data_IF_990667004578
#
_entry.id   IF_990667004578
#
_cell.length_a   1.000
_cell.length_b   1.000
_cell.length_c   1.000
_cell.angle_alpha   90.00
_cell.angle_beta   90.00
_cell.angle_gamma   90.00
#
_symmetry.space_group_name_H-M   'P 1'
#
loop_
_entity.id
_entity.type
_entity.pdbx_description
1 polymer ?
#
# COMPACT_ATOMS: atom_id res chain seq x y z
N UNK A 1 18.31 -7.48 -13.69
CA UNK A 1 18.43 -5.91 -13.62
C UNK A 1 17.51 -5.18 -13.24
N UNK A 2 18.02 -3.83 -13.08
CA UNK A 2 17.25 -3.26 -12.73
C UNK A 2 16.45 -2.53 -13.72
N UNK A 3 15.22 -1.83 -13.64
CA UNK A 3 14.38 -0.97 -14.39
C UNK A 3 13.67 0.07 -13.86
N UNK A 4 13.46 1.10 -14.43
CA UNK A 4 13.03 2.55 -13.84
C UNK A 4 11.39 2.41 -13.98
N UNK A 5 10.80 2.11 -13.35
CA UNK A 5 9.32 2.19 -13.14
C UNK A 5 8.43 3.03 -12.33
N UNK A 6 7.12 3.25 -13.51
CA UNK A 6 6.11 4.60 -12.83
C UNK A 6 5.32 3.36 -12.41
N UNK A 7 4.47 3.66 -11.03
CA UNK A 7 3.56 3.04 -10.67
C UNK A 7 2.29 3.03 -11.62
N UNK A 8 2.00 1.47 -12.10
CA UNK A 8 0.92 1.40 -13.49
C UNK A 8 -0.39 1.42 -12.38
N UNK A 9 -0.93 1.41 -11.76
CA UNK A 9 -2.45 1.74 -11.37
C UNK A 9 -2.52 2.82 -10.41
N UNK A 10 -3.98 2.96 -10.47
CA UNK A 10 -4.61 4.39 -9.56
C UNK A 10 -5.23 3.70 -8.06
N UNK A 11 -4.72 4.68 -7.08
CA UNK A 11 -4.88 4.25 -5.37
C UNK A 11 -6.55 3.72 -5.46
N UNK A 12 -6.55 2.80 -4.83
CA UNK A 12 -7.79 2.30 -4.92
C UNK A 12 -8.41 3.27 -3.12
N UNK A 13 -9.61 3.92 -3.32
CA UNK A 13 -10.35 4.49 -2.32
C UNK A 13 -11.91 4.71 -2.72
N UNK A 14 -12.55 5.32 -2.03
CA UNK A 14 -13.38 6.27 -1.87
C UNK A 14 -13.92 7.08 -1.12
N UNK A 15 -14.68 8.34 -1.14
CA UNK A 15 -15.04 9.14 -0.05
C UNK A 15 -15.31 9.13 1.11
N UNK A 16 -15.71 7.56 1.20
CA UNK A 16 -16.09 6.97 2.80
C UNK A 16 -14.44 6.38 3.61
N UNK A 17 -13.72 6.04 2.84
CA UNK A 17 -12.72 5.66 3.07
C UNK A 17 -12.04 6.45 4.63
N UNK A 18 -11.37 5.41 5.70
CA UNK A 18 -11.45 5.84 7.12
C UNK A 18 -9.48 5.46 7.15
N UNK A 19 -9.59 4.38 6.41
CA UNK A 19 -8.11 3.85 6.52
C UNK A 19 -7.06 3.72 5.14
N UNK A 20 -5.90 4.31 5.27
CA UNK A 20 -5.33 3.53 4.19
C UNK A 20 -3.82 3.26 4.51
N UNK A 21 -3.46 2.11 3.69
CA UNK A 21 -2.34 0.91 4.03
C UNK A 21 -2.20 0.90 2.64
N UNK A 22 -0.40 1.40 2.93
CA UNK A 22 0.36 2.11 1.92
C UNK A 22 1.55 0.90 2.01
N UNK A 23 1.75 0.23 0.41
CA UNK A 23 3.11 -0.87 0.52
C UNK A 23 3.79 0.26 0.14
N UNK A 24 5.35 -0.03 -0.36
CA UNK A 24 6.32 0.62 -1.10
C UNK A 24 6.00 0.66 -2.40
N UNK A 25 6.33 -0.51 -3.30
CA UNK A 25 6.00 -0.59 -4.83
C UNK A 25 5.53 -1.73 -5.16
N UNK A 26 4.30 -1.99 -6.48
CA UNK A 26 3.87 -3.63 -6.41
C UNK A 26 4.86 -3.86 -7.19
N UNK A 27 4.56 -5.45 -6.98
CA UNK A 27 5.53 -6.29 -6.95
C UNK A 27 4.90 -6.72 -8.34
N UNK A 28 5.74 -7.67 -9.34
CA UNK A 28 5.65 -7.98 -10.79
C UNK A 28 4.48 -8.50 -11.05
N UNK A 29 3.95 -9.71 -10.23
CA UNK A 29 2.57 -10.01 -10.09
C UNK A 29 1.46 -8.51 -9.93
N UNK A 30 1.72 -8.18 -8.97
CA UNK A 30 1.20 -7.01 -8.80
C UNK A 30 0.57 -6.08 -10.04
N UNK A 31 1.87 -5.69 -10.72
CA UNK A 31 2.05 -4.80 -11.84
C UNK A 31 1.40 -5.68 -13.18
N UNK A 32 1.44 -6.78 -13.35
CA UNK A 32 0.49 -7.78 -14.42
C UNK A 32 -0.95 -7.51 -14.19
N UNK A 33 -0.93 -8.09 -12.60
CA UNK A 33 -3.04 -7.99 -12.25
C UNK A 33 -3.53 -6.97 -12.22
N UNK A 34 -2.61 -5.61 -12.01
CA UNK A 34 -3.43 -4.60 -11.70
C UNK A 34 -4.28 -4.42 -10.79
N UNK A 35 -3.71 -4.83 -10.11
CA UNK A 35 -4.26 -4.36 -8.22
C UNK A 35 -3.06 -4.99 -7.40
N UNK A 36 -3.34 -4.52 -6.03
CA UNK A 36 -2.78 -4.69 -5.09
C UNK A 36 -2.18 -5.96 -3.95
N UNK A 37 -1.13 -6.47 -3.71
CA UNK A 37 -0.57 -7.71 -2.93
C UNK A 37 -1.12 -8.43 -3.63
N UNK A 38 -1.11 -9.16 -4.86
CA UNK A 38 -0.97 -10.31 -6.06
C UNK A 38 -0.40 -11.13 -6.02
N UNK A 39 0.98 -11.04 -5.20
CA UNK A 39 1.87 -11.78 -5.46
C UNK A 39 1.22 -12.75 -4.57
N UNK A 40 2.10 -14.33 -5.01
CA UNK A 40 0.87 -15.84 -4.28
C UNK A 40 2.18 -15.90 -2.70
N UNK A 41 2.96 -15.45 -2.50
CA UNK A 41 3.40 -15.17 -1.34
C UNK A 41 3.49 -13.95 -0.06
N UNK A 42 2.39 -13.45 -0.92
CA UNK A 42 1.90 -11.84 -0.06
C UNK A 42 1.03 -12.01 1.13
N UNK A 43 1.28 -12.04 2.03
CA UNK A 43 0.06 -12.83 3.33
C UNK A 43 -0.41 -11.82 3.38
N UNK A 44 -0.68 -10.27 2.26
CA UNK A 44 -1.76 -9.07 3.09
C UNK A 44 -3.07 -10.25 3.36
N UNK A 45 -3.38 -10.07 1.73
CA UNK A 45 -4.73 -10.73 1.77
C UNK A 45 -5.36 -12.47 2.17
N UNK A 46 -4.13 -13.00 2.75
CA UNK A 46 -4.73 -13.79 4.04
C UNK A 46 -4.58 -13.71 5.19
N UNK A 47 -4.16 -12.57 5.80
CA UNK A 47 -4.16 -11.81 6.76
C UNK A 47 -5.58 -11.31 7.55
N UNK A 48 -6.11 -10.40 6.36
CA UNK A 48 -7.28 -10.47 6.05
C UNK A 48 -8.41 -11.17 6.19
N UNK A 49 -7.97 -12.17 5.41
CA UNK A 49 -9.14 -13.43 5.52
C UNK A 49 -9.28 -14.02 6.68
N UNK A 50 -8.03 -14.08 7.33
CA UNK A 50 -7.90 -14.82 8.80
C UNK A 50 -8.72 -13.91 10.42
N UNK A 51 -8.65 -12.50 10.20
CA UNK A 51 -8.77 -11.61 10.65
C UNK A 51 -10.68 -11.17 10.83
N UNK A 52 -11.13 -11.50 9.06
CA UNK A 52 -12.53 -11.04 9.01
C UNK A 52 -13.27 -12.34 9.11
N UNK A 53 -12.82 -13.31 9.03
CA UNK A 53 -13.62 -14.60 8.58
C UNK A 53 -14.10 -14.60 7.28
N UNK A 54 -13.57 -14.27 6.15
CA UNK A 54 -13.38 -14.11 4.56
C UNK A 54 -12.69 -14.77 3.98
N UNK A 55 -13.60 -14.68 2.45
CA UNK A 55 -12.87 -15.48 1.12
C UNK A 55 -12.76 -13.89 0.50
N UNK A 56 -11.36 -14.35 0.08
CA UNK A 56 -11.01 -12.78 -0.75
C UNK A 56 -10.07 -13.54 -1.93
N UNK A 57 -10.51 -14.17 -2.83
CA UNK A 57 -10.47 -15.19 -3.93
C UNK A 57 -10.03 -14.66 -5.37
N UNK A 58 -10.08 -13.15 -5.15
CA UNK A 58 -10.11 -12.46 -6.66
C UNK A 58 -10.32 -11.20 -6.29
N UNK A 59 -9.78 -10.56 -7.15
CA UNK A 59 -9.38 -8.60 -7.19
C UNK A 59 -10.97 -8.44 -7.11
N UNK A 60 -12.13 -8.83 -7.50
CA UNK A 60 -13.49 -8.36 -7.31
C UNK A 60 -13.75 -8.39 -5.89
N UNK A 61 -13.78 -9.26 -5.63
CA UNK A 61 -13.67 -10.06 -4.11
C UNK A 61 -12.85 -9.39 -2.84
N UNK A 62 -11.47 -8.46 -3.23
CA UNK A 62 -11.01 -7.97 -2.75
C UNK A 62 -11.34 -6.29 -2.98
N UNK A 63 -11.60 -6.09 -3.15
CA UNK A 63 -12.29 -4.66 -3.28
C UNK A 63 -13.50 -4.56 -3.10
N UNK A 64 -14.46 -5.33 -2.79
CA UNK A 64 -15.98 -5.07 -2.65
C UNK A 64 -15.57 -5.30 -1.15
N UNK A 65 -14.49 -6.05 -0.29
CA UNK A 65 -14.39 -6.36 0.92
C UNK A 65 -13.68 -4.94 1.52
N UNK A 66 -12.77 -4.16 0.91
CA UNK A 66 -11.89 -2.80 1.03
C UNK A 66 -13.30 -1.63 1.37
N UNK A 67 -14.05 -1.96 0.02
CA UNK A 67 -15.12 -0.80 0.15
C UNK A 67 -16.16 -1.26 1.50
N UNK A 68 -16.18 -2.45 1.64
CA UNK A 68 -17.25 -2.50 3.08
C UNK A 68 -16.69 -2.23 4.43
N UNK A 69 -14.95 -2.70 4.32
CA UNK A 69 -14.51 -1.87 5.56
C UNK A 69 -13.52 -0.75 5.68
N UNK A 70 -14.05 0.17 4.50
CA UNK A 70 -13.74 1.40 4.40
C UNK A 70 -12.04 1.67 4.63
N UNK A 71 -11.67 0.62 3.56
CA UNK A 71 -9.96 0.54 3.63
C UNK A 71 -9.54 1.20 1.92
N UNK A 72 -8.56 1.77 1.69
CA UNK A 72 -7.84 2.69 1.00
C UNK A 72 -6.57 1.79 0.87
N UNK A 73 -5.85 1.56 -0.12
CA UNK A 73 -4.90 0.77 -0.44
C UNK A 73 -3.97 1.83 -1.60
N UNK A 74 -3.00 2.07 -1.74
CA UNK A 74 -1.94 2.59 -2.35
C UNK A 74 -0.21 2.24 -2.12
N UNK A 75 0.93 2.96 -2.92
CA UNK A 75 2.11 2.79 -2.70
C UNK A 75 2.56 4.10 -1.96
N UNK A 76 3.63 4.09 -1.13
CA UNK A 76 4.44 5.64 -0.97
C UNK A 76 4.86 5.84 -2.25
N UNK A 77 5.66 4.66 -2.93
CA UNK A 77 6.11 5.17 -4.11
C UNK A 77 5.47 5.12 -5.24
N UNK A 78 5.59 6.87 -6.42
CA UNK A 78 5.09 6.65 -7.49
C UNK A 78 6.29 6.38 -8.40
N UNK A 79 7.65 6.24 -8.56
CA UNK A 79 8.52 5.73 -9.61
C UNK A 79 9.56 5.45 -8.77
N UNK A 80 10.23 4.54 -9.25
CA UNK A 80 12.00 4.18 -8.78
C UNK A 80 12.23 3.30 -9.48
N UNK A 81 13.72 2.93 -9.37
CA UNK A 81 14.76 2.02 -10.28
C UNK A 81 14.49 0.45 -9.03
N UNK A 82 13.73 -0.57 -9.89
CA UNK A 82 13.71 -1.22 -8.92
C UNK A 82 13.77 -3.07 -9.95
N UNK A 83 15.03 -3.95 -8.90
CA UNK A 83 14.75 -5.02 -10.01
C UNK A 83 13.88 -6.52 -9.59
N UNK A 84 13.04 -6.22 -10.60
CA UNK A 84 11.59 -7.50 -10.14
C UNK A 84 10.84 -6.73 -9.15
N UNK A 85 10.60 -7.37 -7.77
CA UNK A 85 9.97 -7.31 -7.00
C UNK A 85 11.06 -6.61 -5.71
N UNK A 86 11.84 -6.84 -5.60
CA UNK A 86 13.01 -6.15 -4.64
C UNK A 86 13.02 -5.27 -3.98
N UNK A 87 12.77 -5.48 -2.80
CA UNK A 87 12.29 -3.93 -2.17
C UNK A 87 13.36 -3.10 -1.89
N UNK A 88 14.54 -4.43 -1.62
CA UNK A 88 16.37 -3.96 -1.42
C UNK A 88 17.17 -3.10 -2.20
N UNK A 89 16.24 -3.13 -3.51
CA UNK A 89 16.99 -2.72 -4.43
C UNK A 89 16.18 -1.50 -5.05
N UNK A 90 15.65 -1.00 -4.81
CA UNK A 90 14.99 0.09 -4.50
C UNK A 90 15.92 1.34 -4.87
N UNK A 91 16.28 2.46 -5.64
CA UNK A 91 17.22 3.37 -5.84
C UNK A 91 16.10 4.56 -6.85
N UNK A 92 16.79 5.76 -6.73
CA UNK A 92 15.60 6.74 -7.41
C UNK A 92 14.52 6.92 -7.11
N UNK A 93 13.90 6.85 -5.92
CA UNK A 93 12.38 6.98 -5.58
C UNK A 93 11.93 8.34 -5.70
N UNK A 94 10.91 8.22 -5.99
CA UNK A 94 9.92 9.84 -5.92
C UNK A 94 8.81 9.04 -5.52
N UNK A 95 8.56 9.43 -4.78
CA UNK A 95 7.04 9.42 -3.67
C UNK A 95 5.80 9.91 -4.35
N UNK A 96 4.53 9.01 -3.80
CA UNK A 96 3.23 9.87 -4.49
C UNK A 96 2.75 10.83 -3.73
N UNK A 97 2.10 12.01 -4.40
CA UNK A 97 1.67 12.99 -3.55
C UNK A 97 0.42 12.34 -2.73
N UNK A 98 0.34 12.10 -1.58
CA UNK A 98 -0.92 11.64 -0.56
C UNK A 98 -1.82 12.88 -0.16
N UNK A 99 -1.83 14.15 -0.76
CA UNK A 99 -2.57 15.37 -0.18
C UNK A 99 -4.04 14.88 -0.81
N UNK A 100 -4.31 14.73 -2.11
CA UNK A 100 -5.26 14.99 -3.09
C UNK A 100 -6.58 13.52 -2.23
N UNK A 101 -4.94 12.67 -2.07
CA UNK A 101 -6.47 11.38 -1.16
C UNK A 101 -6.95 11.63 0.35
N UNK A 102 -5.83 11.97 1.00
CA UNK A 102 -6.34 12.81 2.03
C UNK A 102 -7.19 13.43 2.18
N UNK A 103 -7.64 14.46 1.40
CA UNK A 103 -8.48 15.75 1.48
C UNK A 103 -9.79 15.28 0.82
N UNK A 104 -10.00 14.42 0.07
CA UNK A 104 -11.20 13.60 -0.34
C UNK A 104 -11.83 12.63 0.62
N UNK A 105 -11.02 12.27 1.47
CA UNK A 105 -11.44 10.92 2.27
C UNK A 105 -11.87 11.28 3.41
N UNK A 106 -12.21 10.25 4.71
CA UNK A 106 -12.39 10.85 5.67
C UNK A 106 -11.47 10.05 6.34
N UNK A 107 -10.38 9.79 5.72
CA UNK A 107 -9.29 9.23 6.40
C UNK A 107 -8.24 9.35 7.28
N UNK A 108 -8.37 8.60 8.63
CA UNK A 108 -7.58 9.20 9.79
C UNK A 108 -6.40 8.16 10.25
N UNK A 109 -6.39 7.30 9.75
CA UNK A 109 -4.85 6.07 10.26
C UNK A 109 -4.51 6.11 8.75
N UNK A 110 -3.20 5.95 8.86
CA UNK A 110 -2.06 5.16 7.95
C UNK A 110 -1.79 3.89 8.72
N UNK A 111 -1.65 3.15 7.60
CA UNK A 111 -0.45 1.61 7.98
C UNK A 111 0.18 1.28 7.12
N UNK A 112 1.30 1.02 7.53
CA UNK A 112 2.28 0.44 6.03
C UNK A 112 3.00 -0.88 6.30
N UNK A 113 2.59 -1.58 5.23
CA UNK A 113 3.27 -2.72 4.42
C UNK A 113 4.46 -3.01 5.00
N UNK A 114 4.90 -3.66 6.17
CA UNK A 114 6.45 -3.75 5.64
C UNK A 114 7.51 -2.63 6.12
N UNK A 115 9.02 -3.12 6.29
CA UNK A 115 9.89 -1.87 6.90
C UNK A 115 10.25 -1.09 5.51
N UNK A 116 10.50 -1.35 4.18
CA UNK A 116 10.65 -0.78 3.39
C UNK A 116 9.51 0.56 2.97
N UNK A 117 8.17 -0.01 3.02
CA UNK A 117 7.28 1.16 2.92
C UNK A 117 6.94 2.08 4.33
N UNK A 118 7.23 1.42 5.47
CA UNK A 118 7.45 2.43 6.76
C UNK A 118 8.54 3.49 6.50
N UNK A 119 10.15 3.24 6.22
CA UNK A 119 10.97 4.09 5.74
C UNK A 119 11.15 5.45 4.92
N UNK A 120 10.18 4.40 3.77
CA UNK A 120 9.94 5.30 2.74
C UNK A 120 8.75 6.20 3.19
N UNK A 121 7.95 5.85 3.57
CA UNK A 121 7.12 7.02 4.28
C UNK A 121 7.69 8.02 5.39
N UNK A 122 8.42 7.62 5.91
CA UNK A 122 8.93 8.72 6.88
C UNK A 122 9.85 9.55 6.16
N UNK A 123 10.60 9.44 5.53
CA UNK A 123 11.53 9.89 4.87
C UNK A 123 10.66 10.90 3.92
N UNK A 124 9.59 10.65 3.21
CA UNK A 124 8.73 11.49 2.29
C UNK A 124 7.58 12.11 2.97
N UNK A 125 7.28 12.25 4.10
CA UNK A 125 6.30 12.18 4.81
C UNK A 125 6.38 12.53 6.15
N UNK A 126 7.25 13.56 6.40
CA UNK A 126 7.36 13.50 7.67
C UNK A 126 6.35 14.13 9.03
N UNK A 127 5.84 15.07 8.27
CA UNK A 127 4.68 15.28 8.94
C UNK A 127 3.24 14.39 9.23
N UNK A 128 2.93 13.26 8.03
CA UNK A 128 2.06 12.46 8.42
C UNK A 128 2.89 11.77 9.85
N UNK A 129 3.67 11.34 9.82
CA UNK A 129 4.17 10.43 10.79
C UNK A 129 4.51 11.19 11.92
N UNK A 130 4.17 11.83 12.60
CA UNK A 130 3.61 12.88 13.44
C UNK A 130 2.23 12.43 14.30
N UNK A 131 1.76 12.42 12.95
CA UNK A 131 -0.16 12.72 13.12
C UNK A 131 -0.72 11.25 13.25
N UNK A 132 0.20 10.14 12.79
CA UNK A 132 -0.28 8.96 12.81
C UNK A 132 1.06 7.91 13.57
N UNK A 133 1.32 8.43 14.71
CA UNK A 133 2.28 7.36 15.22
C UNK A 133 1.39 6.25 15.66
N UNK A 134 0.56 6.04 15.84
CA UNK A 134 0.34 4.24 15.59
C UNK A 134 0.81 3.46 14.58
N UNK A 135 1.21 4.06 13.37
CA UNK A 135 1.83 3.50 12.32
C UNK A 135 3.09 2.79 12.83
N UNK A 136 3.83 3.15 13.85
CA UNK A 136 4.73 1.99 14.54
C UNK A 136 4.52 0.85 14.85
N UNK A 137 3.48 0.83 15.13
CA UNK A 137 2.91 -0.58 15.84
C UNK A 137 2.61 -1.69 14.41
N UNK A 138 2.18 -0.74 13.44
CA UNK A 138 1.82 -2.10 12.14
C UNK A 138 2.92 -2.31 11.91
N UNK A 139 3.65 -1.57 11.51
CA UNK A 139 4.89 -1.68 10.84
C UNK A 139 5.56 -2.93 11.10
N UNK A 140 5.38 -3.37 12.41
CA UNK A 140 6.08 -4.76 12.88
C UNK A 140 5.34 -6.00 12.62
N UNK A 141 3.73 -5.84 12.16
CA UNK A 141 2.99 -7.07 11.94
C UNK A 141 3.80 -7.54 10.79
N UNK A 142 3.60 -9.36 10.68
CA UNK A 142 4.04 -9.66 9.96
C UNK A 142 3.52 -10.06 8.31
#
# INVERSE_FOLDING_TARGET
MSEFLTHPFEPFFDKDSKILILGSFPSVKSRQDGFYYQHPRNRFWPILETLFDVRLENITEQQAFLRKKHIALWDVLQSCKIKNSDDKTISYAKANDLSPILSQTKIQAIFTTGQSAYKFFIKFHPRLKAVRGILKRTCNYP
#
